data_IF_361795719440
#
_entry.id   IF_361795719440
#
_cell.length_a   1.000
_cell.length_b   1.000
_cell.length_c   1.000
_cell.angle_alpha   90.00
_cell.angle_beta   90.00
_cell.angle_gamma   90.00
#
_symmetry.space_group_name_H-M   'P 1'
#
loop_
_entity.id
_entity.type
_entity.pdbx_description
1 polymer ?
#
# COMPACT_ATOMS: atom_id res chain seq x y z
N UNK A 1 39.16 -13.46 -53.56
CA UNK A 1 38.05 -12.43 -53.56
C UNK A 1 36.76 -12.75 -52.02
N UNK A 2 36.79 -12.18 -51.19
CA UNK A 2 35.98 -11.09 -50.20
C UNK A 2 34.93 -12.41 -49.61
N UNK A 3 34.41 -12.47 -48.42
CA UNK A 3 33.97 -13.58 -47.46
C UNK A 3 33.61 -13.40 -46.20
N UNK A 4 33.81 -12.28 -45.89
CA UNK A 4 34.02 -12.10 -44.04
C UNK A 4 32.39 -12.39 -43.74
N UNK A 5 31.71 -13.04 -42.26
CA UNK A 5 30.96 -13.08 -41.64
C UNK A 5 30.97 -14.16 -40.54
N UNK A 6 31.67 -14.16 -39.43
CA UNK A 6 31.03 -13.46 -38.35
C UNK A 6 29.93 -13.66 -37.39
N UNK A 7 29.65 -15.35 -37.08
CA UNK A 7 28.86 -16.04 -36.63
C UNK A 7 28.45 -14.94 -35.84
N UNK A 8 27.51 -14.57 -35.09
CA UNK A 8 26.80 -13.81 -33.67
C UNK A 8 26.77 -14.82 -32.83
N UNK A 9 27.78 -14.53 -31.81
CA UNK A 9 27.65 -14.40 -30.67
C UNK A 9 26.69 -13.91 -29.89
N UNK A 10 25.41 -14.34 -29.83
CA UNK A 10 24.29 -13.76 -29.12
C UNK A 10 24.67 -12.98 -27.91
N UNK A 11 24.34 -11.77 -27.38
CA UNK A 11 24.29 -11.26 -26.23
C UNK A 11 23.55 -11.45 -25.76
N UNK A 12 23.63 -12.34 -24.85
CA UNK A 12 22.49 -12.62 -23.36
C UNK A 12 22.32 -11.53 -22.53
N UNK A 13 21.64 -10.44 -22.92
CA UNK A 13 21.04 -9.34 -22.47
C UNK A 13 20.30 -9.98 -21.33
N UNK A 14 21.07 -10.77 -20.00
CA UNK A 14 20.23 -11.06 -18.99
C UNK A 14 19.68 -10.01 -18.15
N UNK A 15 18.64 -9.44 -18.84
CA UNK A 15 17.43 -8.55 -18.08
C UNK A 15 17.62 -9.38 -16.66
N UNK A 16 18.66 -9.34 -15.68
CA UNK A 16 18.12 -9.45 -13.93
C UNK A 16 17.18 -8.21 -13.58
N UNK A 17 16.18 -7.98 -13.66
CA UNK A 17 15.35 -7.90 -13.09
C UNK A 17 15.43 -8.23 -12.00
N UNK A 18 16.84 -7.89 -10.95
CA UNK A 18 16.96 -7.97 -9.33
C UNK A 18 15.56 -6.90 -8.93
N UNK A 19 14.54 -7.41 -8.45
CA UNK A 19 13.60 -7.18 -8.07
C UNK A 19 13.95 -7.10 -6.59
N UNK A 20 14.48 -5.99 -6.34
CA UNK A 20 14.95 -5.66 -4.91
C UNK A 20 13.38 -5.71 -4.09
N UNK A 21 13.02 -6.75 -3.76
CA UNK A 21 12.28 -7.08 -2.59
C UNK A 21 13.20 -6.46 -1.70
N UNK A 22 13.02 -4.70 -1.60
CA UNK A 22 13.41 -4.26 -0.03
C UNK A 22 13.02 -4.86 0.92
N UNK A 23 14.21 -5.88 1.88
CA UNK A 23 13.93 -6.21 3.29
C UNK A 23 12.55 -5.19 4.11
N UNK A 24 11.87 -5.53 4.42
CA UNK A 24 11.20 -5.23 5.72
C UNK A 24 9.99 -4.13 5.13
N UNK A 25 9.85 -3.33 4.59
CA UNK A 25 8.33 -2.78 4.56
C UNK A 25 7.40 -3.43 3.64
N UNK A 26 6.04 -3.78 4.49
CA UNK A 26 5.35 -4.22 3.34
C UNK A 26 4.66 -3.33 2.52
N UNK A 27 4.39 -3.62 1.73
CA UNK A 27 4.21 -2.50 0.14
C UNK A 27 2.68 -1.65 1.00
N UNK A 28 2.14 -2.53 1.94
CA UNK A 28 0.43 -2.00 2.20
C UNK A 28 1.16 -0.17 3.10
N UNK A 29 1.82 -0.71 4.29
CA UNK A 29 2.54 -0.03 4.64
C UNK A 29 3.16 1.74 4.35
N UNK A 30 4.01 1.02 2.71
CA UNK A 30 4.42 2.23 2.14
C UNK A 30 2.94 2.75 1.36
N UNK A 31 1.94 2.04 0.89
CA UNK A 31 0.51 2.79 0.62
C UNK A 31 0.14 3.76 1.52
N UNK A 32 0.10 3.34 2.61
CA UNK A 32 -0.27 3.82 4.10
C UNK A 32 0.52 5.41 3.95
N UNK A 33 1.49 5.54 4.01
CA UNK A 33 2.54 6.74 3.96
C UNK A 33 2.30 7.58 2.99
N UNK A 34 2.23 7.16 1.77
CA UNK A 34 2.71 7.92 0.27
C UNK A 34 0.92 8.40 0.06
N UNK A 35 -0.05 7.47 0.44
CA UNK A 35 -1.54 8.22 0.36
C UNK A 35 -1.98 8.94 1.58
N UNK A 36 -0.86 9.38 2.36
CA UNK A 36 -0.66 10.65 3.40
C UNK A 36 -2.21 10.09 4.53
N UNK A 37 -2.27 9.11 4.64
CA UNK A 37 -3.17 8.36 6.02
C UNK A 37 -2.83 8.98 6.91
N UNK A 38 -1.31 8.85 7.05
CA UNK A 38 -0.78 9.74 8.20
C UNK A 38 -0.80 11.21 9.08
N UNK A 39 -1.57 12.00 7.65
CA UNK A 39 -2.19 12.75 8.02
C UNK A 39 -3.26 12.98 9.68
N UNK A 40 -3.91 12.03 9.52
CA UNK A 40 -5.03 12.08 10.51
C UNK A 40 -4.55 10.66 11.31
N UNK A 41 -4.20 9.33 10.96
CA UNK A 41 -4.16 8.55 11.46
C UNK A 41 -2.67 8.28 12.15
N UNK A 42 -2.71 7.58 13.53
CA UNK A 42 -1.10 6.99 13.99
C UNK A 42 -1.39 5.52 14.22
N UNK A 43 -0.65 5.01 13.93
CA UNK A 43 -0.52 3.29 14.10
C UNK A 43 1.29 2.98 15.09
N UNK A 44 0.63 3.27 16.34
CA UNK A 44 1.42 2.74 17.59
C UNK A 44 1.99 1.95 17.63
N UNK A 45 1.59 0.89 17.43
CA UNK A 45 2.42 -0.62 17.12
C UNK A 45 3.42 -0.82 16.21
N UNK A 46 3.29 0.32 15.30
CA UNK A 46 4.70 0.33 14.41
C UNK A 46 5.31 1.86 14.78
N UNK A 47 5.25 2.51 15.93
CA UNK A 47 5.86 3.64 15.88
C UNK A 47 5.43 4.70 14.71
N UNK A 48 4.37 4.89 13.96
CA UNK A 48 3.88 5.75 12.86
C UNK A 48 3.08 6.89 13.25
N UNK A 49 3.73 8.06 13.37
CA UNK A 49 2.58 9.03 14.19
C UNK A 49 1.78 9.44 13.01
N UNK A 50 0.74 10.25 13.23
CA UNK A 50 0.36 10.81 12.51
C UNK A 50 0.65 12.56 12.57
N UNK A 51 0.44 13.34 11.43
CA UNK A 51 0.36 15.03 11.74
C UNK A 51 -0.69 15.68 12.16
N UNK A 52 -1.69 14.91 13.37
CA UNK A 52 -2.89 15.59 13.62
C UNK A 52 -3.86 16.58 13.52
N UNK A 53 -3.96 16.30 11.64
CA UNK A 53 -4.75 17.36 11.31
C UNK A 53 -6.48 17.38 11.76
N UNK A 54 -6.79 16.25 11.74
CA UNK A 54 -8.39 15.89 12.48
C UNK A 54 -7.81 15.07 14.00
N UNK A 55 -8.61 14.63 14.74
CA UNK A 55 -9.00 13.63 15.77
C UNK A 55 -9.70 12.58 14.51
N UNK A 56 -8.41 11.21 14.99
CA UNK A 56 -8.55 10.30 13.77
C UNK A 56 -8.30 8.53 14.50
N UNK A 57 -8.74 7.42 14.76
CA UNK A 57 -8.38 6.79 16.11
C UNK A 57 -7.41 5.81 14.94
N UNK A 58 -6.66 5.40 16.35
CA UNK A 58 -5.41 4.79 16.13
C UNK A 58 -5.72 3.49 15.60
N UNK A 59 -4.98 3.11 14.67
CA UNK A 59 -5.47 2.10 13.04
C UNK A 59 -4.50 0.38 14.25
N UNK A 60 -3.57 0.44 14.86
CA UNK A 60 -2.96 -0.39 15.22
C UNK A 60 -3.55 -1.98 15.70
N UNK A 61 -4.76 -1.95 15.74
CA UNK A 61 -5.73 -3.18 15.73
C UNK A 61 -6.30 -2.97 15.10
N UNK A 62 -7.01 -2.08 13.51
CA UNK A 62 -7.54 -2.31 13.23
C UNK A 62 -8.65 -3.33 12.58
N UNK A 63 -7.22 -4.37 12.09
CA UNK A 63 -7.87 -5.92 11.79
C UNK A 63 -8.23 -6.98 12.66
N UNK A 64 -8.47 -6.32 13.67
CA UNK A 64 -9.27 -6.76 14.90
C UNK A 64 -10.54 -6.27 15.07
N UNK A 65 -10.95 -5.15 14.74
CA UNK A 65 -12.35 -4.64 14.64
C UNK A 65 -13.35 -4.54 13.20
N UNK A 66 -12.63 -4.35 12.20
CA UNK A 66 -13.41 -4.55 10.51
C UNK A 66 -12.59 -5.55 9.84
N UNK A 67 -13.72 -5.63 8.56
CA UNK A 67 -13.20 -7.02 7.81
C UNK A 67 -13.04 -6.31 6.89
N UNK A 68 -12.53 -6.97 5.65
CA UNK A 68 -11.84 -6.64 4.22
C UNK A 68 -12.90 -5.49 3.43
N UNK A 69 -14.28 -6.19 3.48
CA UNK A 69 -14.98 -5.53 2.95
C UNK A 69 -15.89 -4.42 3.47
N UNK A 70 -16.02 -4.03 4.77
CA UNK A 70 -15.84 -2.59 5.49
C UNK A 70 -15.32 -1.74 5.23
N UNK A 71 -13.66 -2.04 5.39
CA UNK A 71 -12.43 -1.63 4.91
C UNK A 71 -12.76 -1.05 3.08
N UNK A 72 -13.15 -1.48 2.34
CA UNK A 72 -13.25 -1.36 0.78
C UNK A 72 -14.50 -0.59 0.63
N UNK A 73 -15.42 -1.02 1.59
CA UNK A 73 -16.36 -0.15 0.89
C UNK A 73 -16.76 1.84 2.50
N UNK A 74 -16.01 1.47 3.22
CA UNK A 74 -15.90 2.52 4.34
C UNK A 74 -14.94 3.54 3.65
N UNK A 75 -13.24 3.31 3.58
CA UNK A 75 -12.52 3.95 2.12
C UNK A 75 -12.98 4.94 0.93
N UNK A 76 -13.81 3.86 0.68
CA UNK A 76 -14.90 4.65 -0.87
C UNK A 76 -15.66 5.66 -0.53
N UNK A 77 -16.28 5.66 0.95
CA UNK A 77 -17.24 5.94 1.24
C UNK A 77 -18.65 6.06 0.09
N UNK A 78 -18.88 4.70 0.52
CA UNK A 78 -19.61 3.55 0.16
C UNK A 78 -21.02 3.28 1.12
N UNK A 79 -20.34 3.34 2.41
CA UNK A 79 -21.30 3.33 3.67
C UNK A 79 -20.27 3.96 5.13
N UNK A 80 -21.20 4.45 5.88
CA UNK A 80 -21.08 5.28 6.88
C UNK A 80 -20.62 4.29 8.53
N UNK A 81 -20.07 5.08 9.29
CA UNK A 81 -19.98 4.37 10.69
C UNK A 81 -20.49 5.17 11.20
N UNK A 82 -21.49 4.73 12.19
CA UNK A 82 -22.01 5.83 13.05
C UNK A 82 -22.63 6.71 12.21
N UNK A 83 -23.67 6.90 11.21
CA UNK A 83 -23.55 8.04 10.88
C UNK A 83 -22.54 8.88 9.76
N UNK A 84 -21.18 8.72 9.84
CA UNK A 84 -20.45 9.15 9.51
C UNK A 84 -19.09 8.33 8.46
N UNK A 85 -18.90 8.93 7.35
CA UNK A 85 -18.12 8.29 6.21
C UNK A 85 -17.14 8.69 6.32
N UNK A 86 -15.95 8.20 6.03
CA UNK A 86 -15.03 8.27 6.12
C UNK A 86 -14.61 9.60 5.27
N UNK A 87 -14.10 10.66 5.98
CA UNK A 87 -13.09 12.25 6.04
C UNK A 87 -12.71 12.20 4.27
N UNK A 88 -11.76 11.11 3.81
CA UNK A 88 -11.06 11.28 2.58
C UNK A 88 -12.12 9.97 1.83
N UNK A 89 -12.50 10.03 0.50
CA UNK A 89 -12.30 8.73 -0.14
C UNK A 89 -10.81 8.56 -0.40
N UNK A 90 -10.68 7.28 -0.65
CA UNK A 90 -9.25 6.97 -1.29
C UNK A 90 -9.00 6.91 -2.79
N UNK A 91 -8.03 7.42 -2.69
CA UNK A 91 -7.41 8.37 -4.44
C UNK A 91 -5.95 7.19 -4.60
N UNK A 92 -6.23 6.33 -5.36
CA UNK A 92 -5.38 5.31 -5.79
C UNK A 92 -5.43 4.01 -7.05
N UNK A 93 -4.35 3.25 -7.07
CA UNK A 93 -5.01 2.22 -8.16
C UNK A 93 -5.26 1.19 -7.66
N UNK A 94 -6.63 0.15 -7.81
CA UNK A 94 -6.55 -0.90 -7.21
C UNK A 94 -5.82 -1.72 -6.29
N UNK A 95 -4.28 -1.86 -7.31
CA UNK A 95 -3.61 -2.84 -6.45
C UNK A 95 -3.12 -1.99 -5.74
N UNK A 96 -2.70 -0.67 -5.68
CA UNK A 96 -2.77 -0.09 -4.43
C UNK A 96 -3.46 -0.01 -3.38
N UNK A 97 -4.76 -0.05 -3.28
CA UNK A 97 -6.24 -0.14 -2.35
C UNK A 97 -5.68 -1.72 -1.71
N UNK A 98 -6.00 -2.60 -2.47
CA UNK A 98 -5.34 -3.96 -1.87
C UNK A 98 -3.97 -4.40 -1.21
N UNK A 99 -3.14 -3.53 -1.53
CA UNK A 99 -1.85 -3.78 -0.53
C UNK A 99 -2.33 -3.52 0.62
N UNK A 100 -2.80 -1.88 0.43
CA UNK A 100 -3.04 -1.30 1.70
C UNK A 100 -4.11 -2.01 2.62
N UNK A 101 -5.38 -2.47 1.92
CA UNK A 101 -6.32 -3.18 2.49
C UNK A 101 -5.39 -4.23 3.54
N UNK A 102 -4.84 -5.28 3.00
CA UNK A 102 -4.04 -6.66 3.26
C UNK A 102 -3.29 -6.07 4.77
N UNK A 103 -2.84 -5.03 4.50
CA UNK A 103 -1.64 -4.38 5.58
C UNK A 103 -2.48 -4.31 6.99
N UNK A 104 -3.63 -3.02 6.50
CA UNK A 104 -4.42 -2.66 7.30
C UNK A 104 -5.20 -3.82 8.22
N UNK A 105 -5.38 -4.82 7.16
CA UNK A 105 -5.80 -6.38 8.44
C UNK A 105 -5.19 -7.38 8.93
N UNK A 106 -3.79 -6.90 9.01
CA UNK A 106 -2.53 -7.93 9.51
C UNK A 106 -2.78 -7.06 11.03
N UNK A 107 -2.96 -5.72 11.05
CA UNK A 107 -2.69 -5.06 12.03
C UNK A 107 -3.64 -5.66 13.03
N UNK A 108 -3.36 -6.27 13.92
CA UNK A 108 -3.86 -7.04 15.02
C UNK A 108 -3.23 -7.08 16.77
#
# INVERSE_FOLDING_TARGET
MRGVTAGLLASALVCVTFSTSLAGVSEGKQVFLDKGCTNCHTVTALGIESKKMMDAPDLSTVGTRHDGDFLLKFLRKKIDLNGKKHQKKFKGSKADFMKLQKWLLSLK
#
